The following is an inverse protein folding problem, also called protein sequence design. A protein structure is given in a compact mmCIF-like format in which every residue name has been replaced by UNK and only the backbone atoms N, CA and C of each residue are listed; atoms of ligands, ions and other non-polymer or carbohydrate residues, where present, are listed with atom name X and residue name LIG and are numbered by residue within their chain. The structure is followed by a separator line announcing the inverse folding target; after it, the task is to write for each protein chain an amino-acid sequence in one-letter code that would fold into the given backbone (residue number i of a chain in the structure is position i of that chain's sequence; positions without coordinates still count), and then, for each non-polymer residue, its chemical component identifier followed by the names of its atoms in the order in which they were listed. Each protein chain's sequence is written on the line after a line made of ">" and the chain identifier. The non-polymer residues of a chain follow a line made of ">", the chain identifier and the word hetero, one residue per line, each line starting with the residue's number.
data_IF_822689938496
#
_entry.id   IF_822689938496
#
_cell.length_a   1.000
_cell.length_b   1.000
_cell.length_c   1.000
_cell.angle_alpha   90.00
_cell.angle_beta   90.00
_cell.angle_gamma   90.00
#
_symmetry.space_group_name_H-M   'P 1'
#
loop_
_entity.id
_entity.type
_entity.pdbx_description
1 polymer ?
#
# COMPACT_ATOMS: atom_id res chain seq x y z
N UNK A 1 23.01 -20.96 -53.39
CA UNK A 1 23.55 -21.86 -52.58
C UNK A 1 24.59 -21.54 -51.47
N UNK A 2 24.36 -22.65 -50.60
CA UNK A 2 25.33 -22.83 -49.25
C UNK A 2 24.42 -21.91 -47.96
N UNK A 3 23.61 -22.34 -47.05
CA UNK A 3 23.99 -23.52 -46.05
C UNK A 3 25.04 -22.73 -45.26
N UNK A 4 25.38 -22.68 -43.90
CA UNK A 4 24.86 -23.68 -42.89
C UNK A 4 24.58 -22.62 -41.59
N UNK A 5 24.26 -23.17 -40.68
CA UNK A 5 23.82 -23.05 -39.36
C UNK A 5 24.56 -23.46 -38.27
N UNK A 6 24.74 -23.40 -36.66
CA UNK A 6 25.48 -23.09 -35.78
C UNK A 6 26.26 -24.17 -34.91
N UNK A 7 27.41 -23.67 -33.92
CA UNK A 7 28.19 -24.65 -33.04
C UNK A 7 27.84 -23.98 -31.58
N UNK A 8 27.20 -25.13 -31.18
CA UNK A 8 27.57 -25.02 -29.46
C UNK A 8 28.46 -25.41 -28.63
N UNK A 9 29.30 -25.33 -28.18
CA UNK A 9 30.70 -25.59 -27.32
C UNK A 9 30.29 -25.61 -25.88
N UNK A 10 29.78 -26.66 -25.33
CA UNK A 10 29.91 -26.66 -23.62
C UNK A 10 31.26 -26.87 -23.43
N UNK A 11 31.88 -26.54 -22.46
CA UNK A 11 33.30 -27.18 -22.01
C UNK A 11 33.49 -26.82 -20.64
N UNK A 12 33.42 -28.26 -19.53
CA UNK A 12 32.94 -29.14 -18.31
C UNK A 12 34.32 -29.75 -17.92
N UNK A 13 35.06 -29.00 -17.58
CA UNK A 13 36.25 -30.03 -16.72
C UNK A 13 36.95 -29.14 -15.74
N UNK A 14 37.22 -28.69 -14.94
CA UNK A 14 38.02 -29.72 -13.49
C UNK A 14 39.05 -29.33 -13.13
N UNK A 15 39.38 -29.02 -12.08
CA UNK A 15 40.64 -28.88 -11.67
C UNK A 15 39.85 -28.70 -9.88
N UNK A 16 40.87 -29.29 -8.84
CA UNK A 16 41.03 -28.88 -7.42
C UNK A 16 40.06 -29.65 -6.60
N UNK A 17 39.86 -31.12 -6.18
CA UNK A 17 40.05 -31.87 -4.94
C UNK A 17 40.64 -31.54 -3.31
N UNK A 18 40.11 -30.51 -2.55
CA UNK A 18 40.90 -30.29 -1.25
C UNK A 18 39.53 -30.94 -0.21
N UNK A 19 40.37 -32.12 0.03
CA UNK A 19 39.49 -32.62 1.25
C UNK A 19 40.86 -32.07 3.01
N UNK A 20 39.65 -31.60 3.71
CA UNK A 20 40.20 -31.23 4.77
C UNK A 20 39.05 -31.05 5.78
N UNK A 21 38.79 -31.27 6.97
CA UNK A 21 38.73 -30.91 8.05
C UNK A 21 36.89 -31.10 8.51
N UNK A 22 35.99 -32.51 9.20
CA UNK A 22 35.36 -32.48 9.55
C UNK A 22 35.65 -32.58 11.02
N UNK A 23 34.80 -30.80 11.73
CA UNK A 23 35.05 -30.79 12.94
C UNK A 23 33.77 -30.31 13.41
N UNK A 24 32.77 -30.84 13.76
CA UNK A 24 31.86 -30.97 15.05
C UNK A 24 31.93 -30.66 16.13
N UNK A 25 31.54 -29.45 16.28
CA UNK A 25 30.85 -29.19 18.03
C UNK A 25 29.73 -28.62 18.43
N UNK A 26 28.77 -28.83 18.63
CA UNK A 26 26.88 -28.68 18.80
C UNK A 26 27.30 -27.79 20.19
N UNK A 27 25.94 -26.87 20.53
CA UNK A 27 24.98 -26.30 21.52
C UNK A 27 25.05 -24.94 21.48
N UNK A 28 23.49 -24.44 21.71
CA UNK A 28 23.50 -22.98 21.97
C UNK A 28 22.75 -22.01 21.64
N UNK A 29 21.04 -22.22 21.56
CA UNK A 29 20.15 -21.55 21.57
C UNK A 29 20.33 -20.37 21.75
N UNK A 30 19.66 -19.47 21.37
CA UNK A 30 19.35 -18.12 21.59
C UNK A 30 18.38 -17.97 19.99
N UNK A 31 17.18 -17.71 20.44
CA UNK A 31 16.03 -17.65 19.68
C UNK A 31 16.29 -16.39 18.37
N UNK A 32 16.28 -16.77 16.74
CA UNK A 32 15.96 -15.64 15.64
C UNK A 32 15.08 -16.49 15.27
N UNK A 33 13.41 -15.86 16.05
CA UNK A 33 12.25 -15.82 15.68
C UNK A 33 12.23 -14.25 15.60
N UNK A 34 12.25 -13.86 14.41
CA UNK A 34 12.41 -12.63 14.07
C UNK A 34 12.06 -12.78 12.70
N UNK A 35 11.05 -13.66 12.04
CA UNK A 35 11.01 -13.51 10.71
C UNK A 35 9.82 -11.95 10.96
N UNK A 36 10.44 -10.97 10.67
CA UNK A 36 9.64 -9.75 9.97
C UNK A 36 9.93 -9.86 8.54
N UNK A 37 8.88 -10.72 7.90
CA UNK A 37 8.41 -10.44 6.33
C UNK A 37 7.90 -9.61 6.13
N UNK A 38 8.37 -8.53 5.84
CA UNK A 38 8.44 -7.02 5.08
C UNK A 38 8.65 -7.53 4.19
N UNK A 39 7.59 -7.58 2.71
CA UNK A 39 6.02 -7.14 2.57
C UNK A 39 5.25 -7.51 2.24
N UNK A 40 4.10 -8.45 2.45
CA UNK A 40 3.23 -8.96 1.70
C UNK A 40 2.51 -7.65 1.11
N UNK A 41 2.65 -6.53 0.04
CA UNK A 41 1.67 -5.47 -0.40
C UNK A 41 0.88 -5.60 -0.47
N UNK A 42 -0.09 -5.39 1.05
CA UNK A 42 -1.25 -5.93 1.02
C UNK A 42 -2.33 -4.59 0.29
N UNK A 43 -3.10 -5.06 -0.51
CA UNK A 43 -4.01 -4.05 -1.61
C UNK A 43 -4.68 -3.20 -0.36
N UNK A 44 -4.36 -1.96 -0.91
CA UNK A 44 -6.38 -1.57 -0.47
C UNK A 44 -7.10 -2.16 -0.51
N UNK A 45 -7.53 -2.77 -1.12
CA UNK A 45 -9.06 -3.86 -1.01
C UNK A 45 -8.85 -4.73 0.49
N UNK A 46 -7.62 -4.94 0.58
CA UNK A 46 -7.24 -6.47 1.93
C UNK A 46 -6.60 -5.92 2.77
N UNK A 47 -6.77 -4.70 3.12
CA UNK A 47 -5.73 -4.14 4.10
C UNK A 47 -6.63 -3.93 5.49
N UNK A 48 -7.72 -3.78 5.89
CA UNK A 48 -8.70 -3.86 6.82
C UNK A 48 -9.84 -4.06 6.75
N UNK A 49 -10.61 -4.71 7.53
CA UNK A 49 -12.23 -4.61 7.50
C UNK A 49 -13.05 -3.92 8.56
N UNK A 50 -14.41 -4.19 8.00
CA UNK A 50 -15.56 -3.23 9.36
C UNK A 50 -15.14 -3.88 10.47
N UNK A 51 -14.85 -3.43 11.45
CA UNK A 51 -14.41 -3.30 12.81
C UNK A 51 -12.85 -3.60 13.15
N UNK A 52 -11.87 -3.25 12.16
CA UNK A 52 -11.04 -3.42 12.82
C UNK A 52 -10.44 -1.77 13.17
N UNK A 53 -9.21 -2.01 13.67
CA UNK A 53 -8.67 -0.65 14.10
C UNK A 53 -7.18 -0.12 13.31
N UNK A 54 -7.25 0.47 12.63
CA UNK A 54 -6.49 1.45 11.77
C UNK A 54 -5.36 2.24 12.16
N UNK A 55 -4.85 2.55 11.31
CA UNK A 55 -3.78 4.19 11.27
C UNK A 55 -3.85 4.27 10.15
N UNK A 56 -3.57 6.00 10.16
CA UNK A 56 -3.12 6.03 8.05
C UNK A 56 -1.30 6.02 8.17
N UNK A 57 -1.28 5.54 6.82
CA UNK A 57 0.32 5.26 6.87
C UNK A 57 1.32 6.46 6.65
N UNK A 58 0.36 7.20 5.72
CA UNK A 58 1.12 8.22 5.19
C UNK A 58 0.15 9.81 5.45
N UNK A 59 0.03 10.03 6.79
CA UNK A 59 -0.69 11.46 7.06
C UNK A 59 -0.57 12.56 6.10
N UNK A 60 0.54 13.14 6.15
CA UNK A 60 1.09 14.09 4.64
C UNK A 60 0.77 14.17 3.38
N UNK A 61 0.52 12.53 2.48
CA UNK A 61 -0.14 12.44 1.71
C UNK A 61 -1.91 11.67 1.72
N UNK A 62 -2.41 11.54 2.79
CA UNK A 62 -3.47 11.48 2.62
C UNK A 62 -4.51 12.00 3.08
N UNK A 63 -5.52 12.59 2.31
CA UNK A 63 -7.13 13.30 2.68
C UNK A 63 -7.70 12.28 2.88
N UNK A 64 -8.58 12.93 3.94
CA UNK A 64 -10.25 12.35 4.59
C UNK A 64 -10.99 13.91 4.36
N UNK A 65 -11.98 12.95 4.35
CA UNK A 65 -13.03 13.73 3.98
C UNK A 65 -14.83 13.21 4.57
N UNK A 66 -15.00 14.35 5.10
CA UNK A 66 -16.52 14.11 6.31
C UNK A 66 -17.47 13.98 5.28
N UNK A 67 -17.41 14.37 3.94
CA UNK A 67 -18.30 13.27 2.74
C UNK A 67 -17.43 12.62 2.01
N UNK A 68 -18.03 11.37 1.76
CA UNK A 68 -17.28 10.01 0.82
C UNK A 68 -17.68 10.83 -0.79
N UNK A 69 -18.52 11.84 -1.27
CA UNK A 69 -18.21 12.32 -2.24
C UNK A 69 -17.15 13.44 -2.81
N UNK A 70 -16.35 13.70 -1.29
CA UNK A 70 -15.67 14.77 -1.53
C UNK A 70 -14.11 14.08 -1.94
N UNK A 71 -14.57 12.79 -0.51
CA UNK A 71 -12.99 11.88 -0.76
C UNK A 71 -12.77 11.17 -2.33
N UNK A 72 -13.93 10.45 -3.07
CA UNK A 72 -14.19 10.01 -4.63
C UNK A 72 -13.52 11.29 -4.95
N UNK A 73 -13.81 13.00 -5.35
CA UNK A 73 -13.59 14.01 -6.12
C UNK A 73 -12.13 14.28 -5.86
N UNK A 74 -11.53 13.79 -4.65
CA UNK A 74 -10.02 14.48 -4.69
C UNK A 74 -9.50 13.15 -5.10
N UNK A 75 -9.69 11.90 -4.92
CA UNK A 75 -9.15 10.80 -5.33
C UNK A 75 -9.13 10.73 -7.26
N UNK A 76 -9.93 10.96 -7.47
CA UNK A 76 -10.35 10.68 -9.01
C UNK A 76 -9.42 12.09 -9.97
N UNK A 77 -9.61 13.30 -8.95
CA UNK A 77 -8.55 14.27 -9.97
C UNK A 77 -7.63 13.84 -9.70
N UNK A 78 -7.00 13.60 -8.65
CA UNK A 78 -5.44 13.37 -7.96
C UNK A 78 -5.06 11.89 -9.49
N UNK A 79 -5.92 10.57 -9.59
CA UNK A 79 -5.71 9.79 -10.53
C UNK A 79 -5.84 10.10 -11.73
N UNK A 80 -6.22 10.74 -12.48
CA UNK A 80 -6.34 11.43 -13.73
C UNK A 80 -5.42 12.10 -14.11
N UNK A 81 -4.63 13.26 -13.31
CA UNK A 81 -4.01 13.84 -13.21
C UNK A 81 -2.21 13.16 -13.24
N UNK A 82 -2.42 12.51 -12.12
CA UNK A 82 -1.31 11.07 -12.79
C UNK A 82 -1.14 10.48 -14.18
N UNK A 83 -2.11 9.78 -14.37
CA UNK A 83 -2.43 9.00 -15.96
C UNK A 83 -2.31 9.91 -16.74
N UNK A 84 -2.85 11.27 -16.63
CA UNK A 84 -2.93 12.47 -18.02
C UNK A 84 -0.98 12.65 -18.13
N UNK A 85 -0.29 13.39 -17.13
CA UNK A 85 1.14 13.73 -16.79
C UNK A 85 1.92 12.36 -17.30
N UNK A 86 2.20 11.05 -16.95
CA UNK A 86 2.18 9.49 -17.21
C UNK A 86 2.01 9.66 -18.59
N UNK A 87 0.90 9.56 -19.22
CA UNK A 87 0.55 9.57 -20.97
C UNK A 87 1.47 10.63 -21.82
N UNK A 88 1.74 12.00 -21.06
CA UNK A 88 2.13 12.94 -22.32
C UNK A 88 4.05 13.22 -22.12
N UNK A 89 4.20 13.15 -20.79
CA UNK A 89 5.57 13.43 -20.01
C UNK A 89 6.43 12.12 -19.85
N UNK A 90 5.95 11.02 -19.98
CA UNK A 90 6.47 9.50 -19.66
C UNK A 90 7.21 9.89 -18.37
N UNK A 91 7.07 10.45 -17.29
CA UNK A 91 7.94 10.50 -15.89
C UNK A 91 7.22 10.23 -14.92
N UNK A 92 7.40 9.52 -13.86
CA UNK A 92 6.81 8.59 -12.62
C UNK A 92 6.63 9.89 -11.48
N UNK A 93 7.95 10.52 -11.75
CA UNK A 93 7.85 11.61 -10.23
C UNK A 93 6.90 12.90 -11.20
N UNK A 94 6.92 13.19 -12.17
CA UNK A 94 6.39 14.30 -12.89
C UNK A 94 4.74 13.82 -12.59
N UNK A 95 4.47 12.45 -12.32
CA UNK A 95 3.19 12.21 -12.60
C UNK A 95 2.40 12.37 -11.31
N UNK A 96 3.39 12.21 -10.11
CA UNK A 96 3.28 12.01 -8.57
C UNK A 96 3.49 13.11 -8.29
N UNK A 97 3.40 14.40 -8.77
CA UNK A 97 3.51 16.15 -8.36
C UNK A 97 2.28 16.34 -9.28
N UNK A 98 1.89 16.00 -10.28
CA UNK A 98 0.58 16.36 -10.98
C UNK A 98 -0.78 15.97 -10.19
N UNK A 99 -0.43 14.65 -9.34
CA UNK A 99 -1.45 14.06 -8.75
C UNK A 99 -1.62 14.89 -7.14
N UNK A 100 -0.44 14.82 -6.87
CA UNK A 100 -0.74 15.69 -5.26
C UNK A 100 -1.18 17.17 -5.33
N UNK A 101 -0.35 17.79 -6.77
CA UNK A 101 -0.82 18.96 -7.18
C UNK A 101 -2.64 19.14 -7.41
N UNK A 102 -3.20 18.42 -7.90
CA UNK A 102 -4.35 18.08 -8.51
C UNK A 102 -5.25 18.03 -7.44
N UNK A 103 -4.92 17.26 -6.12
CA UNK A 103 -6.02 16.82 -5.08
C UNK A 103 -5.79 17.83 -3.91
N UNK A 104 -4.41 18.66 -4.00
CA UNK A 104 -4.62 19.81 -3.18
C UNK A 104 -5.22 20.96 -3.50
N UNK A 105 -5.07 21.32 -5.24
CA UNK A 105 -6.14 21.78 -5.85
C UNK A 105 -8.03 21.31 -5.36
N UNK A 106 -8.26 20.39 -5.17
CA UNK A 106 -9.57 19.96 -4.83
C UNK A 106 -10.09 19.83 -3.27
N UNK A 107 -8.64 19.92 -2.31
CA UNK A 107 -8.78 20.18 -1.14
C UNK A 107 -8.95 21.78 -0.97
N UNK A 108 -8.68 22.69 -1.57
CA UNK A 108 -9.00 24.04 -1.09
C UNK A 108 -10.23 24.44 -1.64
N UNK A 109 -11.29 23.40 -1.94
CA UNK A 109 -12.75 23.85 -2.78
C UNK A 109 -13.86 23.00 -1.87
N UNK A 110 -12.79 21.71 -0.91
CA UNK A 110 -13.66 21.07 -0.37
C UNK A 110 -13.71 20.98 1.37
N UNK A 111 -15.08 21.51 1.83
CA UNK A 111 -14.98 22.09 3.14
C UNK A 111 -14.99 20.98 4.25
N UNK A 112 -15.11 19.57 3.50
CA UNK A 112 -14.91 18.42 4.30
C UNK A 112 -14.08 17.98 4.28
N UNK A 113 -12.98 18.24 3.61
CA UNK A 113 -11.86 17.74 3.59
C UNK A 113 -10.69 17.83 4.47
N UNK A 114 -9.78 17.38 4.88
CA UNK A 114 -8.80 17.95 5.50
C UNK A 114 -7.09 17.05 5.31
N UNK A 115 -6.34 17.46 5.60
CA UNK A 115 -5.08 16.35 5.56
C UNK A 115 -5.33 15.49 6.68
N UNK A 116 -4.64 13.88 6.28
CA UNK A 116 -4.72 13.41 7.61
C UNK A 116 -3.81 13.68 8.60
N UNK A 117 -4.69 13.44 10.29
CA UNK A 117 -3.46 14.05 11.26
C UNK A 117 -2.46 12.89 11.65
N UNK A 118 -1.56 13.70 12.24
CA UNK A 118 0.03 12.54 11.79
C UNK A 118 0.11 11.41 12.91
N UNK A 119 -1.33 11.20 13.50
CA UNK A 119 -1.45 10.25 14.94
C UNK A 119 -3.04 10.18 14.91
N UNK A 120 -3.25 9.03 14.73
CA UNK A 120 -4.93 8.70 14.93
C UNK A 120 -5.41 7.03 15.24
N UNK A 121 -6.13 6.48 16.23
CA UNK A 121 -6.65 5.06 15.79
C UNK A 121 -7.92 5.30 15.62
N UNK A 122 -7.94 4.86 13.87
CA UNK A 122 -9.27 4.69 13.51
C UNK A 122 -10.36 3.83 13.65
N UNK A 123 -11.52 3.48 13.80
CA UNK A 123 -12.43 2.08 13.64
C UNK A 123 -13.17 1.96 12.36
N UNK A 124 -12.80 1.15 11.61
CA UNK A 124 -13.24 0.86 10.09
C UNK A 124 -14.61 0.75 10.55
N UNK A 125 -15.53 1.80 9.92
CA UNK A 125 -17.21 1.53 10.19
C UNK A 125 -17.25 0.87 9.23
N UNK A 126 -17.43 1.62 7.76
CA UNK A 126 -17.62 0.72 6.54
C UNK A 126 -16.80 0.86 5.45
N UNK A 127 -17.24 0.28 4.80
CA UNK A 127 -16.23 -0.03 3.34
C UNK A 127 -16.69 -0.63 2.25
N UNK A 128 -16.04 0.44 1.18
CA UNK A 128 -16.91 -0.48 0.07
C UNK A 128 -15.85 -0.24 -0.96
N UNK A 129 -15.68 -1.60 -1.91
CA UNK A 129 -14.76 -1.40 -3.21
C UNK A 129 -15.88 -1.78 -4.55
N UNK A 130 -15.02 -0.07 -5.01
CA UNK A 130 -16.02 0.12 -6.78
C UNK A 130 -15.08 -0.15 -7.57
N UNK A 131 -15.93 -0.89 -8.86
CA UNK A 131 -15.08 -1.14 -10.38
C UNK A 131 -14.36 -2.06 -9.85
N UNK A 132 -14.25 -2.83 -10.68
CA UNK A 132 -13.65 -4.89 -10.95
C UNK A 132 -12.39 -4.32 -11.25
N UNK A 133 -11.50 -5.71 -11.90
CA UNK A 133 -10.06 -5.21 -11.89
C UNK A 133 -10.11 -4.68 -13.41
N UNK A 134 -10.90 -4.62 -14.17
CA UNK A 134 -10.47 -3.44 -15.15
C UNK A 134 -11.30 -2.28 -15.37
N UNK A 135 -11.73 -1.91 -14.23
CA UNK A 135 -12.23 -0.86 -14.25
C UNK A 135 -11.21 0.61 -14.31
N UNK A 136 -11.73 1.35 -14.79
CA UNK A 136 -10.36 2.72 -15.02
C UNK A 136 -10.32 3.03 -13.49
N UNK A 137 -11.18 3.04 -12.79
CA UNK A 137 -10.91 2.73 -11.10
C UNK A 137 -11.96 2.57 -9.78
N UNK A 138 -10.54 1.33 -10.07
CA UNK A 138 -11.07 0.06 -8.93
C UNK A 138 -10.56 0.42 -7.71
N UNK A 139 -11.67 1.05 -6.60
CA UNK A 139 -11.51 2.05 -5.96
C UNK A 139 -11.60 1.14 -4.52
N UNK A 140 -10.92 1.25 -3.52
CA UNK A 140 -11.23 1.07 -2.16
C UNK A 140 -11.49 2.19 -1.66
N UNK A 141 -12.64 2.20 -0.90
CA UNK A 141 -13.14 3.66 0.24
C UNK A 141 -13.65 2.91 1.00
N UNK A 142 -12.74 3.77 2.71
CA UNK A 142 -13.10 3.06 3.52
C UNK A 142 -13.30 4.51 4.76
N UNK A 143 -15.11 4.07 5.46
CA UNK A 143 -15.58 5.04 6.79
C UNK A 143 -14.51 4.80 7.70
N UNK A 144 -13.89 6.01 8.59
CA UNK A 144 -13.43 5.70 9.18
C UNK A 144 -13.48 6.73 10.30
N UNK A 145 -14.03 6.24 11.94
CA UNK A 145 -14.16 6.97 12.97
C UNK A 145 -12.93 6.88 14.09
N UNK A 146 -12.80 8.08 14.35
CA UNK A 146 -11.67 8.63 15.62
C UNK A 146 -11.97 7.09 16.74
N UNK A 147 -11.05 6.53 17.47
CA UNK A 147 -11.81 5.52 18.55
C UNK A 147 -12.03 6.64 20.04
N UNK A 148 -11.48 7.52 20.00
CA UNK A 148 -11.38 8.38 21.38
C UNK A 148 -12.94 9.32 21.53
N UNK A 149 -13.61 9.41 19.82
CA UNK A 149 -14.12 10.33 20.05
C UNK A 149 -15.55 10.04 19.56
N UNK A 150 -16.66 9.52 20.25
CA UNK A 150 -17.87 8.24 19.72
C UNK A 150 -18.87 9.46 18.95
N UNK A 151 -18.33 10.11 18.02
CA UNK A 151 -19.18 11.37 17.19
C UNK A 151 -19.63 10.84 16.17
N UNK A 152 -19.36 9.58 15.92
CA UNK A 152 -20.40 8.85 15.14
C UNK A 152 -20.09 9.76 13.50
N UNK A 153 -19.00 10.35 14.07
CA UNK A 153 -18.42 11.05 12.59
C UNK A 153 -17.74 10.46 11.50
N UNK A 154 -17.87 9.73 10.24
CA UNK A 154 -17.70 9.13 9.19
C UNK A 154 -16.16 10.21 9.04
N UNK A 155 -15.15 9.78 8.82
CA UNK A 155 -13.73 10.36 7.90
C UNK A 155 -13.43 8.95 6.78
N UNK A 156 -14.24 9.80 5.75
CA UNK A 156 -13.72 9.09 4.59
C UNK A 156 -12.62 8.95 3.69
N UNK A 157 -11.45 7.99 3.66
CA UNK A 157 -10.71 7.68 2.45
C UNK A 157 -10.92 6.89 1.18
N UNK A 158 -10.59 7.45 0.37
CA UNK A 158 -10.37 6.47 -1.04
C UNK A 158 -8.84 6.41 -1.74
N UNK A 159 -8.55 4.98 -2.07
CA UNK A 159 -7.20 4.99 -2.68
C UNK A 159 -8.13 3.61 -3.99
N UNK A 160 -6.54 3.73 -4.47
CA UNK A 160 -7.00 2.53 -5.72
C UNK A 160 -6.62 1.20 -4.60
N UNK A 161 -7.30 0.07 -4.73
CA UNK A 161 -7.92 -1.11 -4.20
C UNK A 161 -6.84 -2.17 -4.51
N UNK A 162 -6.05 -1.68 -5.88
CA UNK A 162 -4.75 -2.34 -6.49
C UNK A 162 -3.37 -2.11 -5.62
N UNK A 163 -3.55 -0.91 -5.11
CA UNK A 163 -2.52 -0.30 -4.92
C UNK A 163 -2.34 -0.43 -3.32
N UNK A 164 -0.75 -0.24 -2.62
CA UNK A 164 -0.51 -0.16 -0.97
C UNK A 164 -1.34 0.91 -0.34
N UNK A 165 -1.98 0.01 0.74
CA UNK A 165 -2.41 0.60 1.68
C UNK A 165 -2.52 2.06 1.84
N UNK A 166 -3.50 3.27 2.26
CA UNK A 166 -3.10 4.45 2.58
C UNK A 166 -3.00 3.92 4.27
N UNK A 167 -3.43 2.82 4.54
CA UNK A 167 -4.04 2.28 6.36
C UNK A 167 -2.97 1.11 6.50
N UNK A 168 -2.87 1.06 8.08
CA UNK A 168 -2.27 0.02 8.75
C UNK A 168 -3.41 -0.73 9.70
N UNK A 169 -3.62 -2.19 9.45
CA UNK A 169 -4.39 -2.58 10.72
C UNK A 169 -3.47 -2.58 11.65
N UNK A 170 -4.18 -2.10 12.73
CA UNK A 170 -3.57 -2.31 14.23
C UNK A 170 -3.83 -3.86 14.79
N UNK A 171 -2.54 -4.38 15.33
CA UNK A 171 -3.22 -5.92 15.78
C UNK A 171 -4.13 -5.96 17.40
N UNK A 172 -4.85 -6.53 16.82
CA UNK A 172 -5.83 -6.89 18.56
C UNK A 172 -4.96 -6.75 19.65
N UNK A 173 -5.17 -5.73 20.99
CA UNK A 173 -4.45 -6.21 22.02
C UNK A 173 -4.54 -7.38 22.43
N UNK A 174 -4.00 -8.36 22.26
CA UNK A 174 -3.72 -9.81 22.68
C UNK A 174 -4.04 -9.23 24.35
N UNK A 175 -5.88 -9.88 24.46
CA UNK A 175 -6.09 -9.00 26.31
C UNK A 175 -4.90 -9.79 27.31
N UNK A 176 -4.33 -9.26 27.44
CA UNK A 176 -3.34 -9.99 28.62
C UNK A 176 -4.57 -10.63 29.38
N UNK A 177 -4.32 -12.18 29.45
CA UNK A 177 -5.16 -13.18 30.14
C UNK A 177 -4.87 -13.11 31.69
N UNK A 178 -6.14 -13.02 32.18
CA UNK A 178 -6.47 -12.76 33.69
C UNK A 178 -6.43 -14.12 34.11
#
# INVERSE_FOLDING_TARGET
>A
MKRTDPTIGRDLKRGGLVIGGLLLLAIGCSGCDGSSSVDTTTTAADAAQVGDIVTIRYPASTIMCGERNDASAVYVAGELAMRQTLRVENSAMKAVEAGKAARKAVLAKSYSCEWAPDKGRYIVKDKQITGDDNALFHVAEYCLTQQATSSGKCWWISASAKMNAQIDRLPAAKEAGR
#
